data_IF_877389405002
#
_entry.id   IF_877389405002
#
_cell.length_a   1.000
_cell.length_b   1.000
_cell.length_c   1.000
_cell.angle_alpha   90.00
_cell.angle_beta   90.00
_cell.angle_gamma   90.00
#
_symmetry.space_group_name_H-M   'P 1'
#
loop_
_entity.id
_entity.type
_entity.pdbx_description
1 polymer ?
#
# COMPACT_ATOMS: atom_id res chain seq x y z
N UNK A 1 -7.44 7.79 8.21
CA UNK A 1 -7.34 6.13 8.42
C UNK A 1 -7.11 5.66 7.33
N UNK A 2 -6.21 4.10 7.43
CA UNK A 2 -5.52 3.41 6.47
C UNK A 2 -6.87 2.41 6.27
N UNK A 3 -7.07 2.29 4.87
CA UNK A 3 -7.73 1.43 4.61
C UNK A 3 -7.45 0.41 3.53
N UNK A 4 -7.86 -0.80 3.86
CA UNK A 4 -6.88 -1.73 3.20
C UNK A 4 -8.32 -2.50 2.29
N UNK A 5 -8.26 -2.78 1.11
CA UNK A 5 -8.95 -3.54 -0.14
C UNK A 5 -8.44 -4.67 -0.10
N UNK A 6 -8.61 -6.45 0.35
CA UNK A 6 -7.71 -7.32 0.49
C UNK A 6 -8.40 -8.53 0.94
N UNK A 7 -8.14 -9.92 0.10
CA UNK A 7 -8.82 -11.49 0.66
C UNK A 7 -7.31 -12.00 1.48
N UNK A 8 -8.15 -12.02 2.88
CA UNK A 8 -7.24 -13.04 3.64
C UNK A 8 -6.52 -14.29 3.55
N UNK A 9 -6.84 -14.62 2.27
CA UNK A 9 -6.59 -15.98 1.80
C UNK A 9 -5.17 -15.42 0.74
N UNK A 10 -4.78 -14.43 0.44
CA UNK A 10 -3.97 -13.51 -0.10
C UNK A 10 -2.67 -13.54 0.27
N UNK A 11 -1.32 -14.24 0.45
CA UNK A 11 -0.02 -14.21 0.80
C UNK A 11 0.39 -12.82 0.95
N UNK A 12 0.15 -11.95 -0.40
CA UNK A 12 0.12 -10.49 -0.09
C UNK A 12 -0.08 -9.69 0.67
N UNK A 13 -1.72 -10.10 1.17
CA UNK A 13 -2.61 -9.16 1.67
C UNK A 13 -2.42 -9.65 3.32
N UNK A 14 -1.76 -11.17 3.59
CA UNK A 14 -1.77 -11.09 5.13
C UNK A 14 -0.25 -10.49 5.31
N UNK A 15 0.63 -10.23 4.80
CA UNK A 15 1.69 -8.97 5.10
C UNK A 15 1.49 -8.18 5.98
N UNK A 16 0.21 -7.17 4.77
CA UNK A 16 0.09 -6.18 5.38
C UNK A 16 -0.49 -6.18 6.41
N UNK A 17 -1.79 -7.44 7.00
CA UNK A 17 -2.34 -7.36 7.61
C UNK A 17 -1.38 -7.52 9.00
N UNK A 18 -0.64 -8.52 8.98
CA UNK A 18 0.28 -8.88 9.94
C UNK A 18 0.99 -7.76 10.85
N UNK A 19 1.99 -7.06 9.60
CA UNK A 19 2.41 -5.69 10.16
C UNK A 19 1.65 -4.83 10.93
N UNK A 20 0.66 -4.67 10.29
CA UNK A 20 -0.30 -3.36 10.98
C UNK A 20 -0.52 -3.91 12.96
N UNK A 21 -0.57 -5.55 12.42
CA UNK A 21 -1.34 -5.66 14.04
C UNK A 21 0.07 -5.56 14.86
N UNK A 22 1.19 -6.24 14.34
CA UNK A 22 2.43 -6.17 14.94
C UNK A 22 2.81 -4.86 15.49
N UNK A 23 2.64 -3.80 14.85
CA UNK A 23 3.15 -2.17 14.66
C UNK A 23 1.78 -1.46 16.07
N UNK A 24 0.84 -2.13 15.91
CA UNK A 24 -0.45 -1.55 16.63
C UNK A 24 -0.85 -0.32 15.78
N UNK A 25 -1.07 -0.72 14.24
CA UNK A 25 -1.51 0.27 13.02
C UNK A 25 -3.20 -0.22 13.11
N UNK A 26 -4.42 0.41 13.47
CA UNK A 26 -5.57 0.25 12.96
C UNK A 26 -5.61 0.27 11.56
N UNK A 27 -6.41 -0.41 11.10
CA UNK A 27 -5.90 -0.67 9.37
C UNK A 27 -7.70 -1.00 8.94
N UNK A 28 -8.69 -0.39 8.57
CA UNK A 28 -10.01 -0.13 8.37
C UNK A 28 -9.95 -1.95 7.10
N UNK A 29 -10.54 -2.64 7.22
CA UNK A 29 -10.32 -3.79 6.20
C UNK A 29 -11.88 -4.16 5.25
N UNK A 30 -11.09 -4.07 3.85
CA UNK A 30 -12.64 -3.96 3.21
C UNK A 30 -12.16 -5.43 2.35
N UNK A 31 -12.70 -6.44 2.78
CA UNK A 31 -12.95 -8.03 1.79
C UNK A 31 -13.14 -7.63 0.96
N UNK A 32 -11.74 -8.53 -0.13
CA UNK A 32 -12.03 -8.72 -1.23
C UNK A 32 -12.27 -10.34 -1.99
N UNK A 33 -13.02 -10.79 -2.60
CA UNK A 33 -13.19 -12.30 -2.96
C UNK A 33 -12.25 -12.21 -4.24
N UNK A 34 -10.91 -12.65 -3.87
CA UNK A 34 -10.38 -12.77 -5.61
C UNK A 34 -10.65 -14.18 -6.23
N UNK A 35 -11.38 -14.85 -5.76
CA UNK A 35 -11.51 -16.49 -6.63
C UNK A 35 -12.76 -16.09 -7.16
N UNK A 36 -13.44 -15.75 -6.40
CA UNK A 36 -14.94 -14.90 -7.41
C UNK A 36 -14.71 -13.40 -8.13
N UNK A 37 -13.60 -13.27 -8.70
CA UNK A 37 -13.04 -12.24 -9.84
C UNK A 37 -13.35 -10.33 -9.22
N UNK A 38 -13.60 -10.79 -7.94
CA UNK A 38 -14.34 -9.34 -7.73
C UNK A 38 -13.12 -7.90 -8.17
N UNK A 39 -12.01 -8.47 -7.73
CA UNK A 39 -11.10 -7.51 -8.31
C UNK A 39 -10.80 -7.23 -9.86
N UNK A 40 -11.70 -7.80 -11.00
CA UNK A 40 -12.00 -7.20 -12.16
C UNK A 40 -13.39 -6.42 -12.20
N UNK A 41 -14.19 -6.34 -11.27
CA UNK A 41 -15.16 -5.30 -11.20
C UNK A 41 -14.79 -3.78 -11.49
N UNK A 42 -15.77 -3.04 -11.87
CA UNK A 42 -15.60 -1.53 -12.61
C UNK A 42 -15.15 -0.88 -11.00
N UNK A 43 -16.08 -0.97 -10.25
CA UNK A 43 -15.87 -0.53 -9.01
C UNK A 43 -14.46 -1.30 -8.23
N UNK A 44 -13.73 -1.71 -8.35
CA UNK A 44 -12.38 -2.69 -7.74
C UNK A 44 -11.40 -1.79 -9.07
N UNK A 45 -11.81 -1.78 -9.91
CA UNK A 45 -11.00 -1.13 -11.31
C UNK A 45 -10.38 0.31 -11.08
N UNK A 46 -11.57 0.77 -10.44
CA UNK A 46 -11.56 2.36 -10.25
C UNK A 46 -10.96 3.03 -9.10
N UNK A 47 -10.78 1.62 -8.40
CA UNK A 47 -9.68 1.99 -6.89
C UNK A 47 -8.02 1.25 -7.58
N UNK A 48 -7.79 0.54 -8.69
CA UNK A 48 -6.89 -0.90 -9.08
C UNK A 48 -7.00 -0.47 -9.89
N UNK A 49 -6.79 0.32 -10.78
CA UNK A 49 -6.55 -0.27 -12.13
C UNK A 49 -5.56 -1.76 -12.90
N UNK A 50 -4.80 -2.33 -12.14
CA UNK A 50 -4.21 -3.63 -12.20
C UNK A 50 -4.66 -4.41 -11.58
N UNK A 51 -6.05 -4.02 -10.92
CA UNK A 51 -6.82 -5.39 -10.18
C UNK A 51 -6.37 -6.01 -9.03
N UNK A 52 -5.04 -5.77 -8.62
CA UNK A 52 -4.52 -6.48 -7.31
C UNK A 52 -4.98 -6.14 -5.90
N UNK A 53 -5.25 -7.27 -5.55
CA UNK A 53 -4.44 -6.77 -3.89
C UNK A 53 -3.41 -7.29 -3.28
N UNK A 54 -3.09 -6.95 -2.42
CA UNK A 54 -3.97 -5.75 -1.49
C UNK A 54 -3.91 -4.57 -2.04
N UNK A 55 -5.06 -3.40 -2.13
CA UNK A 55 -4.69 -2.32 -2.39
C UNK A 55 -5.05 -1.20 -1.43
N UNK A 56 -4.31 -0.42 -0.82
CA UNK A 56 -3.97 0.73 0.12
C UNK A 56 -4.55 2.03 -0.34
N UNK A 57 -5.97 2.35 0.19
CA UNK A 57 -6.32 3.71 0.40
C UNK A 57 -6.09 4.88 1.35
N UNK A 58 -5.72 5.95 1.42
CA UNK A 58 -4.47 6.85 2.14
C UNK A 58 -5.91 8.01 1.93
N UNK A 59 -5.93 8.12 3.44
CA UNK A 59 -6.69 9.68 3.65
C UNK A 59 -5.31 10.74 2.92
N UNK A 60 -5.82 11.90 2.70
CA UNK A 60 -5.27 13.23 2.35
C UNK A 60 -4.46 13.11 4.10
N UNK A 61 -3.10 13.67 3.95
CA UNK A 61 -2.10 13.97 4.98
C UNK A 61 -1.98 12.36 5.96
N UNK A 62 -2.57 11.67 5.27
CA UNK A 62 -1.92 10.61 6.06
C UNK A 62 -0.42 10.03 6.36
N UNK A 63 0.30 10.52 6.05
CA UNK A 63 1.85 10.32 5.85
C UNK A 63 2.85 12.05 5.73
N UNK A 64 1.78 12.68 5.72
CA UNK A 64 2.60 14.32 5.78
C UNK A 64 3.86 14.27 7.30
N UNK A 65 3.32 13.91 8.03
CA UNK A 65 4.07 14.44 9.59
C UNK A 65 5.39 12.93 10.08
N UNK A 66 5.14 12.08 8.65
CA UNK A 66 6.45 11.10 9.04
C UNK A 66 6.98 10.55 8.35
N UNK A 67 8.56 10.58 8.66
CA UNK A 67 9.34 10.00 7.52
C UNK A 67 8.79 8.49 6.62
N UNK A 68 8.32 7.55 7.62
CA UNK A 68 7.92 6.40 7.07
C UNK A 68 6.69 5.79 7.17
N UNK A 69 5.79 5.13 6.62
CA UNK A 69 4.28 4.40 6.64
C UNK A 69 4.38 4.61 8.62
N UNK A 70 4.86 3.82 8.75
CA UNK A 70 4.92 3.73 10.47
C UNK A 70 5.84 4.74 11.49
N UNK A 71 5.89 5.78 11.69
CA UNK A 71 6.75 6.53 12.74
C UNK A 71 7.93 6.80 11.99
N UNK A 72 9.18 6.92 13.14
CA UNK A 72 10.36 7.56 12.81
C UNK A 72 11.48 6.93 11.75
N UNK A 73 11.29 5.25 12.15
CA UNK A 73 12.15 4.28 11.48
C UNK A 73 11.77 3.44 10.37
N UNK A 74 12.30 2.82 9.59
CA UNK A 74 11.58 1.77 8.58
C UNK A 74 11.24 0.33 9.51
N UNK A 75 10.16 0.23 8.68
CA UNK A 75 9.14 -0.99 9.04
C UNK A 75 9.00 -2.33 8.11
N UNK A 76 8.61 -2.90 8.43
CA UNK A 76 8.17 -3.99 7.00
C UNK A 76 6.61 -3.49 6.64
N UNK A 77 6.15 -2.62 6.96
CA UNK A 77 4.74 -1.70 6.62
C UNK A 77 5.45 -1.19 5.18
N UNK A 78 6.41 -0.44 5.17
CA UNK A 78 7.53 0.50 4.36
C UNK A 78 8.07 -1.04 3.19
N UNK A 79 8.27 -1.56 3.40
CA UNK A 79 8.39 -2.98 3.04
C UNK A 79 7.88 -3.14 1.83
N UNK A 80 6.70 -3.74 2.88
CA UNK A 80 5.59 -4.51 1.79
C UNK A 80 5.05 -3.87 1.30
N UNK A 81 5.15 -2.42 1.02
CA UNK A 81 4.45 -1.26 0.14
C UNK A 81 4.79 -0.47 -0.64
N UNK A 82 6.18 -0.70 -0.36
CA UNK A 82 7.01 0.21 -1.45
C UNK A 82 7.53 -0.56 -2.63
N UNK A 83 7.88 -1.44 -2.67
CA UNK A 83 7.73 -3.05 -3.45
C UNK A 83 6.57 -2.79 -4.68
N UNK A 84 4.79 -2.65 -4.71
CA UNK A 84 4.59 -1.84 -5.27
C UNK A 84 3.96 -0.63 -5.68
N UNK A 85 4.30 0.23 -4.77
CA UNK A 85 4.04 1.79 -4.83
C UNK A 85 5.18 2.62 -5.74
N UNK A 86 6.60 2.01 -5.77
CA UNK A 86 7.61 2.38 -6.48
C UNK A 86 7.67 1.97 -8.09
N UNK A 87 6.69 0.83 -8.63
CA UNK A 87 6.51 0.57 -9.81
C UNK A 87 4.74 1.17 -10.23
N UNK A 88 4.00 2.17 -9.30
CA UNK A 88 2.76 2.64 -9.76
C UNK A 88 2.28 3.19 -11.09
N UNK A 89 3.69 3.56 -11.67
CA UNK A 89 3.64 4.15 -13.20
C UNK A 89 3.64 2.80 -14.28
N UNK A 90 3.71 1.64 -13.91
CA UNK A 90 3.49 0.21 -14.39
C UNK A 90 2.43 0.09 -14.70
N UNK A 91 1.84 0.42 -13.59
CA UNK A 91 0.38 0.54 -13.17
C UNK A 91 -0.60 1.12 -13.90
N UNK A 92 -0.23 2.33 -14.43
CA UNK A 92 -1.26 3.53 -15.09
C UNK A 92 -1.37 4.63 -13.78
N UNK A 93 -0.64 4.36 -12.51
CA UNK A 93 -1.58 5.54 -11.28
C UNK A 93 -0.72 6.64 -11.57
N UNK A 94 -1.02 7.44 -11.24
CA UNK A 94 -0.50 8.75 -10.96
C UNK A 94 -0.24 9.33 -9.70
N UNK A 95 0.93 9.92 -9.37
CA UNK A 95 1.15 9.79 -8.51
C UNK A 95 1.50 11.48 -7.89
N UNK A 96 2.21 11.97 -9.15
CA UNK A 96 1.89 13.57 -8.68
C UNK A 96 1.17 14.57 -8.04
N UNK A 97 0.17 13.95 -7.76
CA UNK A 97 -0.84 14.47 -6.69
C UNK A 97 -0.33 14.40 -5.33
N UNK A 98 0.18 13.22 -5.13
CA UNK A 98 0.68 13.02 -3.67
C UNK A 98 2.08 13.12 -3.56
N UNK A 99 2.16 14.19 -2.47
CA UNK A 99 4.17 14.89 -2.66
C UNK A 99 4.74 13.80 -1.61
N UNK A 100 3.62 13.49 -0.17
CA UNK A 100 4.21 12.65 0.77
C UNK A 100 4.80 11.26 0.10
N UNK A 101 3.77 10.46 -0.83
CA UNK A 101 4.36 9.35 -1.66
C UNK A 101 5.78 9.44 -2.04
N UNK A 102 5.44 10.60 -2.96
CA UNK A 102 6.70 10.85 -3.83
C UNK A 102 7.96 11.10 -2.63
N UNK A 103 7.66 11.35 -1.91
CA UNK A 103 9.26 11.36 -0.79
C UNK A 103 9.08 10.44 0.15
N UNK A 104 8.14 9.72 0.06
CA UNK A 104 8.45 8.60 1.12
C UNK A 104 9.36 7.07 0.25
N UNK A 105 8.98 7.22 -0.86
CA UNK A 105 9.39 6.11 -1.87
C UNK A 105 11.07 6.13 -2.21
N UNK A 106 11.70 7.30 -2.38
CA UNK A 106 13.29 7.69 -2.54
C UNK A 106 13.99 7.34 -0.93
N UNK A 107 12.70 7.51 -0.39
CA UNK A 107 13.56 7.61 1.16
C UNK A 107 13.58 5.95 1.50
N UNK A 108 12.74 5.03 1.12
CA UNK A 108 12.83 3.55 1.69
C UNK A 108 13.66 3.01 0.87
N UNK A 109 13.49 3.48 -0.65
CA UNK A 109 14.42 3.04 -1.45
C UNK A 109 16.28 2.76 -0.72
N UNK A 110 16.74 3.91 -0.35
CA UNK A 110 17.94 4.36 0.31
C UNK A 110 17.89 3.05 1.73
N UNK A 111 16.97 3.67 2.68
CA UNK A 111 16.77 2.73 3.43
C UNK A 111 17.14 0.83 3.20
N UNK A 112 16.45 0.90 1.87
CA UNK A 112 17.07 -0.51 1.62
C UNK A 112 17.97 -1.42 0.61
N UNK A 113 18.51 -0.41 0.23
CA UNK A 113 19.46 0.05 -0.72
C UNK A 113 19.09 -0.76 -1.70
N UNK A 114 17.69 -0.70 -2.55
CA UNK A 114 16.95 -0.78 -3.98
C UNK A 114 17.80 0.03 -4.86
N UNK A 115 18.14 -0.31 -5.85
CA UNK A 115 18.95 0.87 -7.20
C UNK A 115 18.34 0.13 -8.03
N UNK A 116 18.00 -0.78 -8.45
CA UNK A 116 17.62 -1.43 -9.78
C UNK A 116 16.22 -0.54 -9.96
#
# INVERSE_FOLDING_TARGET
MLTVHGDRKAGNCLKVAWVAAHLGIALEWRAIDILNGETRTPNFLALNPDGRVPTLVLEEGSIEDRPFLVGASLSLADVALVAYTRLAHEGGFDLAPYPALRAWIPRVEAALGITD
#
